data_IF_292245918794
#
_entry.id   IF_292245918794
#
_cell.length_a   1.000
_cell.length_b   1.000
_cell.length_c   1.000
_cell.angle_alpha   90.00
_cell.angle_beta   90.00
_cell.angle_gamma   90.00
#
_symmetry.space_group_name_H-M   'P 1'
#
loop_
_entity.id
_entity.type
_entity.pdbx_description
1 polymer ?
#
# COMPACT_ATOMS: atom_id res chain seq x y z
N UNK A 1 -2.74 -12.96 5.17
CA UNK A 1 -3.99 -12.99 4.20
C UNK A 1 -3.89 -13.57 3.46
N UNK A 2 -4.69 -14.00 2.21
CA UNK A 2 -5.11 -14.96 1.31
C UNK A 2 -6.07 -15.05 0.60
N UNK A 3 -6.28 -16.19 0.28
CA UNK A 3 -7.73 -16.94 -0.58
C UNK A 3 -6.88 -18.06 -0.44
N UNK A 4 -7.79 -19.25 0.15
CA UNK A 4 -7.38 -20.84 -0.41
C UNK A 4 -8.88 -21.31 0.85
N UNK A 5 -9.66 -22.15 0.36
CA UNK A 5 -10.85 -21.31 -0.47
C UNK A 5 -11.36 -20.58 -0.37
N UNK A 6 -11.55 -19.83 0.80
CA UNK A 6 -12.54 -18.61 1.51
C UNK A 6 -10.77 -17.77 1.91
N UNK A 7 -11.63 -16.70 1.95
CA UNK A 7 -10.77 -15.15 2.52
C UNK A 7 -9.71 -15.89 3.92
N UNK A 8 -8.28 -15.27 4.13
CA UNK A 8 -7.34 -15.79 4.96
C UNK A 8 -7.20 -14.67 6.23
N UNK A 9 -6.97 -14.67 7.08
CA UNK A 9 -6.62 -13.67 8.12
C UNK A 9 -4.88 -14.45 8.62
N UNK A 10 -4.79 -15.10 8.17
CA UNK A 10 -3.28 -16.03 8.07
C UNK A 10 -2.03 -14.76 8.14
N UNK A 11 -0.96 -14.72 9.20
CA UNK A 11 -0.05 -14.09 8.95
C UNK A 11 0.70 -14.91 9.45
N UNK A 12 2.02 -15.13 8.49
CA UNK A 12 3.14 -15.79 8.82
C UNK A 12 4.99 -14.73 9.13
N UNK A 13 5.52 -15.41 9.56
CA UNK A 13 6.68 -14.57 9.66
C UNK A 13 7.79 -15.19 9.27
N UNK A 14 8.77 -14.71 8.09
CA UNK A 14 9.95 -15.62 7.78
C UNK A 14 11.51 -15.10 8.64
N UNK A 15 11.58 -16.09 9.12
CA UNK A 15 13.05 -16.01 9.75
C UNK A 15 14.52 -16.25 9.70
N UNK A 16 14.58 -16.23 8.22
CA UNK A 16 15.89 -16.72 7.66
C UNK A 16 16.09 -18.42 7.40
N UNK A 17 15.21 -19.26 7.53
CA UNK A 17 15.35 -20.17 7.91
C UNK A 17 13.96 -21.25 7.35
N UNK A 18 12.67 -20.51 7.88
CA UNK A 18 11.43 -20.72 7.70
C UNK A 18 10.28 -20.05 8.02
N UNK A 19 8.83 -20.04 7.82
CA UNK A 19 8.00 -18.88 7.85
C UNK A 19 7.22 -20.00 8.74
N UNK A 20 6.91 -18.64 10.43
CA UNK A 20 6.05 -19.04 11.63
C UNK A 20 5.02 -18.18 11.58
N UNK A 21 3.55 -18.91 11.77
CA UNK A 21 2.64 -18.65 11.86
C UNK A 21 2.31 -17.06 13.60
N UNK A 22 1.83 -16.27 12.79
CA UNK A 22 1.64 -15.36 14.34
C UNK A 22 0.60 -14.95 14.12
N UNK A 23 0.13 -13.62 15.08
CA UNK A 23 -1.19 -12.93 14.87
C UNK A 23 -2.24 -12.78 13.88
N UNK A 24 -3.24 -13.20 13.72
CA UNK A 24 -3.69 -13.09 12.26
C UNK A 24 -4.19 -11.72 12.34
N UNK A 25 -4.09 -11.25 10.61
CA UNK A 25 -5.36 -9.82 10.60
C UNK A 25 -6.91 -10.08 11.75
N UNK A 26 -7.20 -8.99 12.15
CA UNK A 26 -8.63 -8.72 12.35
C UNK A 26 -9.42 -8.91 11.72
N UNK A 27 -9.37 -8.74 10.48
CA UNK A 27 -10.24 -9.35 9.43
C UNK A 27 -9.46 -9.91 8.15
N UNK A 28 -10.44 -10.89 7.94
CA UNK A 28 -9.77 -12.53 6.77
C UNK A 28 -10.01 -11.41 5.98
N UNK A 29 -9.43 -11.77 4.27
CA UNK A 29 -9.40 -10.75 3.33
C UNK A 29 -8.00 -10.98 2.18
N UNK A 30 -8.40 -10.73 1.10
CA UNK A 30 -7.52 -11.45 -0.10
C UNK A 30 -7.22 -10.03 -1.04
N UNK A 31 -5.96 -10.51 -1.87
CA UNK A 31 -5.52 -9.22 -2.96
C UNK A 31 -5.83 -7.63 -2.32
N UNK A 32 -4.83 -7.58 -0.95
CA UNK A 32 -4.36 -6.45 0.12
C UNK A 32 -3.19 -5.92 -0.86
N UNK A 33 -3.36 -4.72 -0.59
CA UNK A 33 -1.85 -3.76 -0.48
C UNK A 33 -1.06 -3.81 0.68
N UNK A 34 0.38 -3.85 0.61
CA UNK A 34 0.95 -3.59 1.65
C UNK A 34 2.00 -2.53 1.33
N UNK A 35 2.37 -2.18 2.56
CA UNK A 35 3.74 -1.19 2.99
C UNK A 35 5.18 -2.23 2.86
N UNK A 36 5.71 -1.63 1.76
CA UNK A 36 6.58 -3.18 0.58
C UNK A 36 8.13 -2.93 1.39
N UNK A 37 8.58 -1.99 2.11
CA UNK A 37 9.55 -1.79 2.64
C UNK A 37 9.79 -1.70 4.53
N UNK A 38 8.25 -2.46 5.05
CA UNK A 38 7.52 -2.96 6.32
C UNK A 38 8.91 -3.99 6.98
N UNK A 39 8.73 -3.87 8.15
CA UNK A 39 9.99 -5.20 9.01
C UNK A 39 8.84 -6.14 9.47
N UNK A 40 9.70 -7.29 9.78
CA UNK A 40 9.12 -8.45 10.56
C UNK A 40 8.68 -7.63 11.53
N UNK A 41 8.66 -6.62 12.49
CA UNK A 41 8.09 -5.78 13.40
C UNK A 41 7.46 -4.64 13.08
N UNK A 42 7.44 -4.19 11.95
CA UNK A 42 6.51 -3.07 11.87
C UNK A 42 5.89 -3.05 10.03
N UNK A 43 4.62 -3.09 9.63
CA UNK A 43 4.04 -3.32 8.27
C UNK A 43 2.78 -2.40 8.86
N UNK A 44 2.24 -2.19 6.97
CA UNK A 44 1.16 -2.47 6.67
C UNK A 44 -0.03 -2.63 5.70
N UNK A 45 -1.54 -3.48 6.07
CA UNK A 45 -1.79 -4.17 5.32
C UNK A 45 -3.30 -3.19 4.83
N UNK A 46 -3.61 -2.95 3.87
CA UNK A 46 -4.79 -2.04 3.51
C UNK A 46 -5.42 -2.56 2.58
N UNK A 47 -6.94 -2.44 2.71
CA UNK A 47 -7.60 -3.04 1.36
C UNK A 47 -8.18 -3.86 0.93
N UNK A 48 -8.72 -4.61 -0.01
CA UNK A 48 -8.68 -5.81 -0.08
C UNK A 48 -10.24 -6.47 -0.56
N UNK A 49 -10.58 -7.62 -1.01
CA UNK A 49 -11.47 -7.80 -1.56
C UNK A 49 -12.28 -8.26 -0.57
N UNK A 50 -13.77 -7.89 -0.53
CA UNK A 50 -14.34 -7.23 -1.56
C UNK A 50 -14.28 -5.65 -1.66
N UNK A 51 -13.78 -4.72 -2.55
CA UNK A 51 -13.10 -3.32 -2.27
C UNK A 51 -13.16 -2.86 -1.03
N UNK A 52 -12.68 -3.23 0.04
CA UNK A 52 -12.03 -3.22 1.68
C UNK A 52 -11.28 -1.69 1.38
N UNK A 53 -11.51 -0.61 2.35
CA UNK A 53 -11.51 0.13 3.20
C UNK A 53 -10.16 0.30 4.07
N UNK A 54 -10.22 -1.29 4.63
CA UNK A 54 -9.48 -1.27 6.29
C UNK A 54 -8.26 -1.43 5.86
N UNK A 55 -7.47 -0.74 6.68
CA UNK A 55 -6.19 -0.52 7.44
C UNK A 55 -5.76 -1.13 8.68
N UNK A 56 -4.73 -2.24 8.61
CA UNK A 56 -4.35 -2.79 9.75
C UNK A 56 -2.25 -2.51 9.70
N UNK A 57 -2.53 -2.18 10.94
CA UNK A 57 -0.97 -1.60 11.39
C UNK A 57 -0.17 -3.46 12.58
N UNK A 58 0.78 -3.65 11.60
CA UNK A 58 1.63 -4.62 12.42
C UNK A 58 2.91 -4.00 13.30
N UNK A 59 2.36 -4.53 14.83
CA UNK A 59 3.40 -3.72 15.54
C UNK A 59 4.58 -4.69 15.96
N UNK A 60 4.70 -5.89 15.15
CA UNK A 60 5.90 -7.40 15.92
C UNK A 60 5.11 -8.28 16.60
N UNK A 61 3.83 -8.34 16.95
CA UNK A 61 3.04 -8.83 17.58
C UNK A 61 1.83 -9.03 17.45
N UNK A 62 1.17 -8.03 16.51
CA UNK A 62 -0.47 -7.98 16.80
C UNK A 62 -0.74 -7.37 15.32
N UNK A 63 -1.68 -7.09 15.13
CA UNK A 63 -2.08 -6.20 13.60
C UNK A 63 -3.42 -5.51 14.92
N UNK A 64 -3.34 -3.96 14.36
CA UNK A 64 -4.48 -3.36 14.99
C UNK A 64 -5.12 -2.46 13.73
N UNK A 65 -6.36 -2.27 13.74
CA UNK A 65 -7.20 -1.63 13.03
C UNK A 65 -6.53 0.33 12.78
N UNK A 66 -6.27 1.18 12.04
CA UNK A 66 -6.08 2.34 12.17
C UNK A 66 -6.94 2.98 11.07
N UNK A 67 -6.68 4.13 10.87
CA UNK A 67 -7.78 4.88 9.41
C UNK A 67 -7.56 4.54 8.47
N UNK A 68 -8.86 4.29 7.94
CA UNK A 68 -8.86 3.13 6.93
C UNK A 68 -8.54 4.38 5.42
N UNK A 69 -8.33 3.54 4.54
CA UNK A 69 -8.13 4.34 3.14
C UNK A 69 -9.62 5.43 2.44
N UNK A 70 -9.56 6.48 2.21
CA UNK A 70 -10.46 7.20 1.62
C UNK A 70 -11.61 6.38 0.35
N UNK A 71 -10.96 5.61 -0.31
CA UNK A 71 -11.82 4.88 -1.01
C UNK A 71 -11.25 3.19 -0.85
N UNK A 72 -12.19 2.33 -0.53
CA UNK A 72 -12.13 0.82 -0.78
C UNK A 72 -11.64 0.37 -2.07
N UNK A 73 -10.75 -0.64 -1.98
CA UNK A 73 -10.57 -1.01 -3.38
C UNK A 73 -9.51 -2.39 -2.80
N UNK A 74 -9.44 -3.01 -3.80
CA UNK A 74 -8.49 -4.54 -4.04
C UNK A 74 -7.47 -4.42 -4.68
N UNK A 75 -6.90 -5.09 -4.87
CA UNK A 75 -5.53 -5.21 -6.39
C UNK A 75 -4.70 -4.54 -6.53
N UNK A 76 -4.85 -3.60 -5.10
CA UNK A 76 -3.85 -2.13 -5.46
C UNK A 76 -2.45 -2.73 -5.17
N UNK A 77 -1.72 -1.67 -5.21
CA UNK A 77 -0.47 -1.78 -4.90
C UNK A 77 0.00 -0.97 -4.19
N UNK A 78 1.37 -0.94 -3.32
CA UNK A 78 1.54 -0.06 -2.11
C UNK A 78 3.41 0.06 -2.40
N UNK A 79 3.53 0.99 -1.21
CA UNK A 79 5.24 1.45 -1.18
C UNK A 79 5.37 1.87 0.26
N UNK A 80 6.62 1.79 0.49
CA UNK A 80 7.01 2.61 1.65
C UNK A 80 6.77 1.96 3.13
N UNK A 81 6.57 2.20 4.29
CA UNK A 81 7.11 1.85 6.02
C UNK A 81 5.97 2.16 6.38
N UNK A 82 5.86 1.70 7.49
CA UNK A 82 4.07 1.56 8.51
C UNK A 82 4.37 2.71 8.70
N UNK A 83 4.97 4.00 8.74
CA UNK A 83 4.60 4.95 9.23
C UNK A 83 4.37 6.15 8.03
N UNK A 84 5.05 6.02 6.74
CA UNK A 84 4.35 6.37 5.30
C UNK A 84 4.67 6.19 4.53
N UNK A 85 3.30 5.45 4.10
CA UNK A 85 3.27 4.74 2.93
C UNK A 85 2.55 5.53 1.63
N UNK A 86 2.09 4.91 0.59
CA UNK A 86 1.33 5.07 -0.74
C UNK A 86 0.18 3.71 -0.78
N UNK A 87 -0.85 4.03 -1.31
CA UNK A 87 -1.58 3.13 -1.91
C UNK A 87 -2.07 3.67 -2.88
N UNK A 88 -1.89 3.03 -4.32
CA UNK A 88 -2.21 3.35 -5.39
C UNK A 88 -2.84 2.34 -6.35
N UNK A 89 -3.30 2.33 -7.32
CA UNK A 89 -4.12 2.04 -8.54
C UNK A 89 -5.33 1.14 -7.97
N UNK A 90 -5.33 -0.01 -8.10
CA UNK A 90 -6.87 -1.39 -7.65
C UNK A 90 -7.90 -0.88 -8.42
N UNK A 91 -9.09 -1.70 -8.12
CA UNK A 91 -10.28 -1.98 -8.56
C UNK A 91 -11.42 -1.71 -7.74
N UNK A 92 -12.24 -1.13 -7.66
CA UNK A 92 -13.50 -0.17 -6.76
C UNK A 92 -14.74 -0.90 -7.66
N UNK A 93 -15.16 -1.64 -8.71
CA UNK A 93 -15.97 -2.10 -9.94
C UNK A 93 -15.17 -1.08 -10.76
N UNK A 94 -14.21 -0.83 -10.88
CA UNK A 94 -13.63 -0.75 -11.99
C UNK A 94 -11.89 -0.15 -12.02
N UNK A 95 -11.24 -0.58 -13.10
CA UNK A 95 -9.50 -0.20 -12.41
C UNK A 95 -9.48 1.02 -12.32
N UNK A 96 -8.88 1.38 -11.10
CA UNK A 96 -8.29 2.76 -10.53
C UNK A 96 -7.30 2.95 -10.89
N UNK A 97 -7.15 4.43 -10.75
CA UNK A 97 -6.10 5.36 -10.97
C UNK A 97 -5.31 5.69 -9.22
N UNK A 98 -6.51 5.59 -8.74
CA UNK A 98 -6.10 6.80 -7.26
C UNK A 98 -5.21 6.12 -6.48
N UNK A 99 -4.42 7.25 -5.79
CA UNK A 99 -3.30 7.46 -5.03
C UNK A 99 -3.92 7.86 -3.84
N UNK A 100 -3.25 7.16 -2.37
CA UNK A 100 -3.29 7.80 -1.53
C UNK A 100 -2.24 7.87 -0.63
N UNK A 101 -2.12 8.95 0.25
CA UNK A 101 -0.28 8.37 1.13
C UNK A 101 -0.95 8.78 2.57
N UNK A 102 -0.37 7.69 3.30
CA UNK A 102 -0.20 7.48 4.47
C UNK A 102 0.68 8.51 5.38
N UNK A 103 0.37 8.62 6.42
CA UNK A 103 1.26 10.34 7.18
C UNK A 103 1.40 9.39 8.87
N UNK A 104 1.40 8.09 8.46
CA UNK A 104 1.28 7.64 9.94
C UNK A 104 0.28 7.23 10.79
N UNK A 105 -1.02 8.61 10.26
CA UNK A 105 -2.14 8.73 11.22
C UNK A 105 -3.72 8.45 10.47
N UNK A 106 -3.01 8.95 8.95
CA UNK A 106 -4.67 9.27 8.03
C UNK A 106 -3.88 8.72 6.91
N UNK A 107 -4.96 8.77 5.94
CA UNK A 107 -4.79 8.61 4.52
C UNK A 107 -5.23 9.98 3.74
N UNK A 108 -4.31 10.31 2.58
CA UNK A 108 -4.64 11.98 2.00
C UNK A 108 -4.63 11.69 0.37
N UNK A 109 -5.72 11.65 -0.03
CA UNK A 109 -5.72 11.70 -1.80
C UNK A 109 -4.62 12.45 -2.23
N UNK A 110 -4.34 11.82 -2.88
CA UNK A 110 -2.84 12.57 -3.35
C UNK A 110 -2.97 12.99 -5.35
N UNK A 111 -2.22 13.17 -6.03
CA UNK A 111 -1.98 12.82 -7.47
C UNK A 111 -1.92 11.75 -7.97
N UNK A 112 -3.02 11.17 -8.91
CA UNK A 112 -3.24 10.34 -9.24
C UNK A 112 -2.31 10.03 -10.36
N UNK A 113 -2.12 8.05 -10.90
CA UNK A 113 -1.58 7.68 -11.71
C UNK A 113 -2.16 8.48 -12.97
N UNK A 114 -1.00 8.25 -14.08
CA UNK A 114 -1.94 8.51 -15.32
C UNK A 114 -2.65 7.53 -15.97
N UNK A 115 -2.53 6.31 -15.28
CA UNK A 115 -3.17 5.29 -16.42
C UNK A 115 -3.89 4.40 -15.41
N UNK A 116 -5.13 4.13 -14.94
CA UNK A 116 -6.07 3.18 -14.01
C UNK A 116 -5.74 2.25 -14.22
N UNK A 117 -5.43 1.53 -13.39
CA UNK A 117 -5.05 -0.44 -13.30
C UNK A 117 -5.17 -0.95 -12.17
N UNK A 118 -5.08 -2.07 -12.34
CA UNK A 118 -4.85 -3.20 -10.92
C UNK A 118 -3.52 -3.94 -11.25
N UNK A 119 -4.05 -5.30 -10.42
CA UNK A 119 -2.72 -6.27 -10.10
C UNK A 119 -1.32 -5.57 -10.34
N UNK A 120 -1.04 -4.55 -10.49
CA UNK A 120 -0.04 -3.83 -10.28
C UNK A 120 1.61 -4.17 -8.86
N UNK A 121 1.81 -4.89 -9.01
CA UNK A 121 2.53 -5.52 -7.88
C UNK A 121 4.04 -5.59 -7.50
N UNK A 122 4.73 -4.68 -8.55
CA UNK A 122 6.19 -4.06 -8.37
C UNK A 122 6.26 -3.12 -8.29
N UNK A 123 5.33 -2.27 -6.99
CA UNK A 123 5.31 -1.19 -6.81
C UNK A 123 6.52 -1.17 -5.76
N UNK A 124 7.71 -0.25 -5.72
CA UNK A 124 8.94 -0.04 -4.89
C UNK A 124 9.10 1.04 -4.34
N UNK A 125 10.14 1.74 -3.07
CA UNK A 125 9.90 3.13 -3.04
C UNK A 125 9.36 3.70 -1.67
N UNK A 126 8.85 4.79 -1.44
CA UNK A 126 8.25 5.24 -0.49
C UNK A 126 7.01 6.07 -0.64
N UNK A 127 6.44 7.27 0.48
CA UNK A 127 5.41 7.60 -0.04
C UNK A 127 6.23 9.40 -0.65
N UNK A 128 7.49 9.66 -1.08
CA UNK A 128 7.72 10.72 -1.62
C UNK A 128 8.27 10.11 -2.82
N UNK A 129 9.00 8.95 -3.23
CA UNK A 129 9.41 8.18 -4.40
C UNK A 129 9.12 7.03 -4.36
N UNK A 130 8.33 6.71 -5.53
CA UNK A 130 7.79 5.21 -5.88
C UNK A 130 8.09 4.81 -6.96
N UNK A 131 8.14 4.16 -7.46
CA UNK A 131 7.65 3.33 -9.45
C UNK A 131 6.47 2.26 -8.86
N UNK A 132 6.08 2.29 -9.99
CA UNK A 132 4.75 1.11 -10.93
C UNK A 132 5.00 0.79 -12.20
N UNK A 133 5.42 -0.40 -12.17
CA UNK A 133 5.66 -1.06 -13.40
C UNK A 133 4.34 -2.17 -13.53
N UNK A 134 4.12 -2.17 -15.07
CA UNK A 134 2.96 -3.21 -15.09
C UNK A 134 1.60 -3.35 -14.47
N UNK A 135 0.93 -4.37 -14.81
CA UNK A 135 -0.58 -4.35 -14.13
C UNK A 135 -1.26 -4.72 -15.30
N UNK A 136 -2.82 -4.88 -15.37
CA UNK A 136 -3.93 -5.14 -15.92
C UNK A 136 -5.01 -4.06 -16.05
N UNK A 137 -5.28 -3.69 -17.42
CA UNK A 137 -6.77 -2.84 -17.80
C UNK A 137 -7.70 -3.94 -17.99
N UNK A 138 -8.47 -3.64 -19.71
CA UNK A 138 -9.13 -4.38 -20.21
C UNK A 138 -8.16 -5.62 -20.51
N UNK A 139 -6.61 -5.61 -20.90
CA UNK A 139 -5.60 -6.06 -20.94
C UNK A 139 -4.51 -5.70 -20.15
N UNK A 140 -3.13 -6.72 -20.21
CA UNK A 140 -1.70 -6.90 -19.97
C UNK A 140 -1.29 -5.19 -20.07
N UNK A 141 -0.61 -4.42 -19.41
CA UNK A 141 0.16 -3.10 -19.59
C UNK A 141 1.66 -3.24 -19.31
N UNK A 142 2.49 -2.44 -20.19
CA UNK A 142 3.51 -2.65 -19.76
C UNK A 142 4.29 -1.35 -19.86
N UNK A 143 3.07 -0.27 -19.17
CA UNK A 143 3.30 1.08 -18.57
C UNK A 143 4.10 0.93 -17.03
N UNK A 144 5.00 1.74 -16.86
CA UNK A 144 5.49 2.09 -16.00
C UNK A 144 5.75 3.94 -15.39
N UNK A 145 5.26 4.01 -14.43
CA UNK A 145 4.99 5.60 -13.73
C UNK A 145 5.80 5.33 -12.66
N UNK A 146 5.67 6.76 -12.40
CA UNK A 146 6.91 6.87 -11.10
C UNK A 146 6.07 8.17 -10.59
N UNK A 147 6.17 7.84 -9.35
CA UNK A 147 5.70 8.78 -8.30
C UNK A 147 6.56 9.89 -7.48
N UNK A 148 6.49 11.29 -7.56
CA UNK A 148 7.84 12.03 -6.64
C UNK A 148 6.97 13.33 -6.44
N UNK A 149 7.08 13.29 -4.89
CA UNK A 149 6.62 14.37 -4.30
C UNK A 149 7.41 15.63 -5.07
N UNK A 150 6.95 16.92 -5.07
CA UNK A 150 8.01 17.80 -5.59
C UNK A 150 8.70 18.30 -4.41
N UNK A 151 10.09 18.59 -4.87
CA UNK A 151 10.47 19.08 -3.56
C UNK A 151 10.54 20.72 -3.05
N UNK A 152 9.82 20.40 -2.26
CA UNK A 152 9.58 22.39 -1.28
C UNK A 152 10.77 22.80 -1.43
N UNK A 153 10.98 23.64 -2.35
CA UNK A 153 12.15 24.47 -1.90
C UNK A 153 11.77 25.61 -1.30
N UNK A 154 12.51 25.54 0.33
CA UNK A 154 12.40 26.70 1.09
C UNK A 154 13.46 27.48 0.92
N UNK A 155 12.87 28.76 0.49
CA UNK A 155 14.04 29.80 0.67
C UNK A 155 14.48 29.79 1.89
N UNK A 156 15.78 29.87 1.76
CA UNK A 156 16.86 29.85 3.14
C UNK A 156 16.85 31.48 2.97
N UNK A 157 16.43 32.37 3.29
CA UNK A 157 16.81 33.47 3.77
C UNK A 157 18.05 33.63 4.33
N UNK A 158 19.48 33.92 3.71
CA UNK A 158 20.52 34.03 4.18
C UNK A 158 20.74 35.33 4.84
N UNK A 159 20.49 35.83 5.84
CA UNK A 159 20.76 36.98 6.52
C UNK A 159 22.53 37.33 6.53
N UNK A 160 22.51 37.73 5.23
CA UNK A 160 23.88 38.74 5.31
C UNK A 160 24.11 40.03 6.36
N UNK A 161 24.56 40.02 7.49
CA UNK A 161 25.06 40.89 8.07
C UNK A 161 26.43 41.21 7.82
#
# INVERSE_FOLDING_TARGET
GGKEPAQSAKTEIYNGSGWTEVSDLNTARARVGASTKGTVTASLCFGGEPNRAITEEWNGTSWTEVADLNTGRQELGGAGVSTNALAYAGHTGSDSALTEAWNGSSWTEVADMATARRHGTTGSGNAQSAIQASGETTAVVANTEEWTVPATVSNVTVDVD
#
